data_IF_710236150787
#
_entry.id   IF_710236150787
#
_cell.length_a   1.000
_cell.length_b   1.000
_cell.length_c   1.000
_cell.angle_alpha   90.00
_cell.angle_beta   90.00
_cell.angle_gamma   90.00
#
_symmetry.space_group_name_H-M   'P 1'
#
loop_
_entity.id
_entity.type
_entity.pdbx_description
1 polymer ?
#
# COMPACT_ATOMS: atom_id res chain seq x y z
N UNK A 1 -0.18 25.42 7.31
CA UNK A 1 -0.43 24.13 7.86
C UNK A 1 0.63 23.30 7.54
N UNK A 2 1.80 23.33 8.38
CA UNK A 2 3.37 22.72 7.90
C UNK A 2 3.26 21.83 9.12
N UNK A 3 2.59 21.07 9.69
CA UNK A 3 3.56 19.94 10.74
C UNK A 3 2.89 18.62 10.63
N UNK A 4 2.79 18.29 9.42
CA UNK A 4 2.12 16.94 8.94
C UNK A 4 3.19 16.66 7.78
N UNK A 5 3.72 15.14 8.01
CA UNK A 5 4.29 14.27 7.08
C UNK A 5 3.39 13.98 5.81
N UNK A 6 2.73 15.11 4.89
CA UNK A 6 2.11 14.49 3.80
C UNK A 6 2.30 14.53 2.91
N UNK A 7 2.58 13.10 1.75
CA UNK A 7 3.07 13.00 0.63
C UNK A 7 1.87 12.64 -0.33
N UNK A 8 1.35 13.69 -1.06
CA UNK A 8 0.21 13.65 -1.86
C UNK A 8 1.01 12.85 -3.52
N UNK A 9 2.02 12.38 -3.64
CA UNK A 9 2.53 11.89 -4.84
C UNK A 9 3.02 10.49 -4.75
N UNK A 10 2.29 10.08 -2.65
CA UNK A 10 2.73 8.39 -3.22
C UNK A 10 1.45 7.77 -2.89
N UNK A 11 0.72 6.80 -3.69
CA UNK A 11 -0.50 6.26 -3.71
C UNK A 11 -0.88 5.56 -2.14
N UNK A 12 0.32 4.55 -1.71
CA UNK A 12 0.54 3.96 -0.29
C UNK A 12 1.80 4.66 0.56
N UNK A 13 1.52 5.28 1.74
CA UNK A 13 2.17 5.35 2.77
C UNK A 13 2.60 4.06 4.23
N UNK A 14 3.79 4.23 4.63
CA UNK A 14 4.33 3.21 5.33
C UNK A 14 4.89 3.92 6.60
N UNK A 15 4.09 4.31 7.61
CA UNK A 15 4.49 4.75 9.16
C UNK A 15 4.09 4.22 10.40
N UNK A 16 6.28 2.78 10.30
CA UNK A 16 6.03 2.03 11.74
C UNK A 16 5.27 1.38 10.87
N UNK A 17 3.95 0.82 12.28
CA UNK A 17 3.04 0.06 11.70
C UNK A 17 2.01 0.53 11.14
N UNK A 18 2.00 1.82 10.93
CA UNK A 18 0.46 2.37 10.30
C UNK A 18 0.84 2.57 8.41
N UNK A 19 -0.49 1.85 7.99
CA UNK A 19 -0.30 2.18 6.59
C UNK A 19 -1.49 3.09 6.24
N UNK A 20 -1.39 3.92 5.09
CA UNK A 20 -2.49 4.72 4.77
C UNK A 20 -2.46 4.78 3.06
N UNK A 21 -3.25 5.01 2.21
CA UNK A 21 -3.97 5.60 0.86
C UNK A 21 -4.66 6.17 0.70
N UNK A 22 -4.44 6.83 -0.69
CA UNK A 22 -5.21 7.87 -1.39
C UNK A 22 -6.70 7.87 -1.56
N UNK A 23 -7.15 6.44 -1.37
CA UNK A 23 -8.62 6.05 -1.82
C UNK A 23 -8.75 4.76 -2.95
N UNK A 24 -9.74 4.89 -3.35
CA UNK A 24 -10.46 3.84 -4.38
C UNK A 24 -9.48 3.17 -5.50
N UNK A 25 -9.04 4.80 -6.02
CA UNK A 25 -8.28 4.25 -7.09
C UNK A 25 -6.72 3.43 -6.57
N UNK A 26 -6.58 3.19 -5.31
CA UNK A 26 -5.25 2.98 -4.77
C UNK A 26 -5.44 1.85 -3.78
N UNK A 27 -6.92 1.38 -3.93
CA UNK A 27 -7.04 0.41 -2.77
C UNK A 27 -6.35 -1.06 -3.07
N UNK A 28 -5.95 -1.50 -4.63
CA UNK A 28 -5.09 -2.55 -4.86
C UNK A 28 -3.95 -2.37 -4.58
N UNK A 29 -3.43 -1.53 -4.74
CA UNK A 29 -2.04 -1.57 -4.11
C UNK A 29 -1.31 -1.49 -2.71
N UNK A 30 -2.77 -0.79 -1.87
CA UNK A 30 -2.58 -0.82 -0.55
C UNK A 30 -2.91 -2.15 -0.02
N UNK A 31 -3.44 -2.66 -0.63
CA UNK A 31 -3.83 -4.23 -0.22
C UNK A 31 -2.94 -5.07 -0.55
N UNK A 32 -2.13 -5.01 -1.94
CA UNK A 32 -1.14 -5.36 -2.22
C UNK A 32 0.32 -5.07 -0.91
N UNK A 33 0.30 -4.01 -0.79
CA UNK A 33 1.28 -3.57 0.33
C UNK A 33 1.02 -4.55 1.99
N UNK A 34 -0.12 -4.87 2.04
CA UNK A 34 -0.50 -5.39 3.49
C UNK A 34 0.07 -6.84 3.52
N UNK A 35 0.10 -7.25 2.25
CA UNK A 35 0.27 -8.82 2.16
C UNK A 35 1.75 -9.05 1.96
N UNK A 36 2.24 -7.80 1.42
CA UNK A 36 4.19 -7.85 1.75
C UNK A 36 4.39 -7.54 3.23
N UNK A 37 3.78 -7.12 3.94
CA UNK A 37 4.12 -6.34 5.02
C UNK A 37 3.45 -7.70 6.14
N UNK A 38 2.88 -8.43 5.84
CA UNK A 38 1.92 -9.21 6.94
C UNK A 38 2.38 -10.91 6.64
N UNK A 39 2.41 -11.32 5.16
CA UNK A 39 2.98 -12.42 4.97
C UNK A 39 4.25 -12.32 4.14
N UNK A 40 4.48 -12.14 2.87
CA UNK A 40 5.74 -12.20 2.59
C UNK A 40 5.50 -11.12 1.29
N UNK A 41 7.02 -10.82 0.68
CA UNK A 41 6.86 -10.15 -0.97
C UNK A 41 6.61 -10.97 -1.53
N UNK A 42 7.33 -12.40 -2.00
CA UNK A 42 6.87 -13.66 -2.49
C UNK A 42 5.22 -13.98 -2.97
N UNK A 43 4.52 -13.52 -1.78
CA UNK A 43 3.04 -13.58 -1.62
C UNK A 43 2.54 -12.69 -2.53
N UNK A 44 2.85 -11.52 -2.23
CA UNK A 44 2.32 -10.20 -2.58
C UNK A 44 2.25 -9.99 -3.97
N UNK A 45 3.84 -10.87 -4.80
CA UNK A 45 3.67 -10.83 -6.24
C UNK A 45 2.88 -11.85 -6.26
N UNK A 46 2.40 -12.97 -5.87
CA UNK A 46 1.91 -14.29 -6.71
C UNK A 46 0.39 -14.19 -6.35
N UNK A 47 0.19 -12.80 -5.39
CA UNK A 47 -1.89 -12.15 -5.33
C UNK A 47 -1.95 -10.97 -6.36
N UNK A 48 -0.95 -10.29 -6.63
CA UNK A 48 -0.68 -9.30 -7.96
C UNK A 48 -0.84 -10.37 -9.14
N UNK A 49 0.03 -11.09 -9.41
CA UNK A 49 -0.71 -11.57 -10.86
C UNK A 49 -1.73 -12.11 -10.79
N UNK A 50 -1.89 -12.64 -9.95
CA UNK A 50 -3.57 -13.34 -9.89
C UNK A 50 -4.92 -12.39 -9.86
N UNK A 51 -4.39 -11.26 -9.41
CA UNK A 51 -5.58 -10.06 -10.31
C UNK A 51 -4.93 -9.67 -11.60
N UNK A 52 -6.04 -9.25 -12.41
CA UNK A 52 -5.74 -9.02 -13.64
C UNK A 52 -5.71 -7.23 -13.47
N UNK A 53 -4.66 -7.37 -12.93
CA UNK A 53 -4.35 -5.72 -12.50
C UNK A 53 -2.86 -5.01 -13.75
#
# INVERSE_FOLDING_TARGET
>A
MTAVDYRPKERVVVNGKCVTSQGPGTAIEMGLKLVELLCSEEKAKSVAQALVV
#
